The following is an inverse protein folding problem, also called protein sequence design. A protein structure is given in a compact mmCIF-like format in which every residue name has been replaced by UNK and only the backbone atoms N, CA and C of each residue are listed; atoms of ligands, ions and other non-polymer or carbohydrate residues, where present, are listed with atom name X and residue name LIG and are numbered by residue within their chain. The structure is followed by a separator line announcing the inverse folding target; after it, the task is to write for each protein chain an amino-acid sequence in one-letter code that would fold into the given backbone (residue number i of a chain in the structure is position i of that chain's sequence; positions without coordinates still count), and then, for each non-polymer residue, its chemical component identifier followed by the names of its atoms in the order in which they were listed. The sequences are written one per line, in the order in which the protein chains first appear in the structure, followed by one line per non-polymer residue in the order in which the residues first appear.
data_IF_806925705066
#
_entry.id   IF_806925705066
#
_cell.length_a   1.000
_cell.length_b   1.000
_cell.length_c   1.000
_cell.angle_alpha   90.00
_cell.angle_beta   90.00
_cell.angle_gamma   90.00
#
_symmetry.space_group_name_H-M   'P 1'
#
loop_
_entity.id
_entity.type
_entity.pdbx_description
1 polymer ?
#
# COMPACT_ATOMS: atom_id res chain seq x y z
N UNK A 1 -12.59 -19.44 -4.99
CA UNK A 1 -11.25 -19.36 -4.46
C UNK A 1 -10.29 -18.25 -4.11
N UNK A 2 -10.66 -18.37 -2.35
CA UNK A 2 -9.84 -17.20 -2.13
C UNK A 2 -8.44 -17.30 -1.50
N UNK A 3 -7.70 -16.48 -1.54
CA UNK A 3 -5.72 -16.63 -1.82
C UNK A 3 -5.89 -14.84 -0.61
N UNK A 4 -4.49 -15.29 0.13
CA UNK A 4 -4.21 -14.26 1.27
C UNK A 4 -3.01 -14.28 0.09
N UNK A 5 -2.58 -13.17 0.33
CA UNK A 5 -1.22 -12.65 -0.64
C UNK A 5 -0.67 -11.76 0.17
N UNK A 6 0.75 -11.94 0.65
CA UNK A 6 1.39 -11.16 1.33
C UNK A 6 1.66 -10.16 0.34
N UNK A 7 1.87 -8.67 1.25
CA UNK A 7 2.16 -7.73 0.51
C UNK A 7 3.74 -6.87 1.54
N UNK A 8 4.76 -6.85 0.54
CA UNK A 8 5.68 -6.30 1.94
C UNK A 8 6.23 -4.78 1.54
N UNK A 9 5.70 -4.02 -0.05
CA UNK A 9 5.64 -2.80 -0.68
C UNK A 9 5.00 -1.34 0.59
N UNK A 10 6.01 -0.73 1.10
CA UNK A 10 5.62 0.04 1.96
C UNK A 10 5.54 1.86 1.31
N UNK A 11 5.68 1.63 0.06
CA UNK A 11 6.12 2.84 -0.88
C UNK A 11 5.55 2.57 -2.20
N UNK A 12 5.16 4.37 -3.13
CA UNK A 12 4.79 3.88 -4.15
C UNK A 12 6.26 3.88 -5.29
N UNK A 13 5.42 3.33 -6.55
CA UNK A 13 7.09 3.44 -7.28
C UNK A 13 6.38 4.87 -8.32
N UNK A 14 7.73 5.16 -8.49
CA UNK A 14 7.77 6.43 -9.94
C UNK A 14 8.04 5.62 -11.16
N UNK A 15 7.05 6.27 -12.02
CA UNK A 15 7.46 6.14 -13.46
C UNK A 15 7.35 7.19 -13.84
N UNK A 16 7.81 7.59 -15.05
CA UNK A 16 7.80 8.70 -16.10
C UNK A 16 7.25 8.11 -17.21
N UNK A 17 6.01 9.06 -17.38
CA UNK A 17 5.17 9.17 -18.66
C UNK A 17 5.17 10.62 -19.28
N UNK A 18 5.67 10.51 -20.78
CA UNK A 18 5.83 11.73 -21.54
C UNK A 18 6.72 12.70 -21.27
N UNK A 19 7.42 12.41 -20.17
CA UNK A 19 9.04 13.48 -19.04
C UNK A 19 8.12 13.87 -18.02
N UNK A 20 6.87 13.62 -17.68
CA UNK A 20 6.40 13.48 -15.88
C UNK A 20 6.41 12.64 -15.30
N UNK A 21 6.23 12.63 -14.01
CA UNK A 21 6.40 11.84 -13.18
C UNK A 21 5.19 11.82 -12.55
N UNK A 22 4.63 10.38 -12.63
CA UNK A 22 3.85 9.74 -11.92
C UNK A 22 4.11 8.80 -10.82
N UNK A 23 3.16 8.06 -9.55
CA UNK A 23 3.33 7.61 -8.58
C UNK A 23 2.37 6.63 -8.52
N UNK A 24 2.49 5.20 -8.72
CA UNK A 24 1.78 4.33 -8.59
C UNK A 24 2.01 3.58 -6.98
N UNK A 25 0.53 2.99 -6.67
CA UNK A 25 0.87 2.62 -5.53
C UNK A 25 1.23 1.34 -5.27
N UNK A 26 1.85 0.70 -4.23
CA UNK A 26 2.55 -0.47 -4.38
C UNK A 26 2.47 -0.50 -2.42
N UNK A 27 1.28 -0.09 -1.73
CA UNK A 27 1.15 -0.49 -0.46
C UNK A 27 -0.02 -0.80 -0.77
N UNK A 28 -0.84 -1.21 -1.85
CA UNK A 28 -2.09 -1.65 -1.57
C UNK A 28 -3.52 -1.04 -1.10
N UNK A 29 -2.65 0.03 -0.11
CA UNK A 29 -4.25 0.93 0.47
C UNK A 29 -4.48 2.32 -0.28
N UNK A 30 -4.04 2.40 -1.31
CA UNK A 30 -4.33 3.72 -2.02
C UNK A 30 -6.02 3.45 -2.48
N UNK A 31 -6.81 4.67 -1.95
CA UNK A 31 -7.99 4.61 -2.54
C UNK A 31 -7.83 5.50 -4.59
N UNK A 32 -7.26 4.97 -4.63
CA UNK A 32 -7.30 6.10 -5.56
C UNK A 32 -6.40 5.32 -7.06
N UNK A 33 -6.24 3.85 -6.54
CA UNK A 33 -5.67 2.79 -7.83
C UNK A 33 -5.81 3.16 -8.65
N UNK A 34 -4.72 2.56 -10.21
CA UNK A 34 -3.59 2.47 -9.59
C UNK A 34 -2.37 3.40 -9.19
N UNK A 35 -2.93 4.69 -9.13
CA UNK A 35 -2.09 5.96 -8.45
C UNK A 35 -1.92 6.09 -7.03
N UNK A 36 -0.76 6.71 -6.01
CA UNK A 36 -0.30 6.69 -5.07
C UNK A 36 -1.31 8.11 -4.50
N UNK A 37 -1.47 7.74 -3.30
CA UNK A 37 -2.76 8.82 -2.86
C UNK A 37 -2.24 9.27 -1.47
N UNK A 38 -0.88 8.70 -1.24
CA UNK A 38 -0.05 9.01 0.00
C UNK A 38 -0.78 7.62 1.12
N UNK A 39 -1.73 6.75 0.94
CA UNK A 39 -1.86 5.98 2.14
C UNK A 39 -0.97 4.94 2.76
N UNK A 40 0.05 5.06 1.66
CA UNK A 40 1.50 4.57 1.90
C UNK A 40 1.86 4.55 3.28
N UNK A 41 1.31 6.01 3.85
CA UNK A 41 1.83 6.56 5.03
C UNK A 41 1.36 5.57 6.30
N UNK A 42 0.48 4.96 6.45
CA UNK A 42 -0.61 4.17 7.11
C UNK A 42 0.77 2.66 7.49
N UNK A 43 1.50 2.73 6.75
CA UNK A 43 2.77 1.22 6.57
C UNK A 43 3.75 1.85 7.36
N UNK A 44 4.19 3.32 7.23
CA UNK A 44 5.82 3.15 8.03
C UNK A 44 6.13 3.00 9.08
N UNK A 45 5.09 2.72 10.83
CA UNK A 45 5.50 1.96 11.59
C UNK A 45 4.70 0.47 11.88
N UNK A 46 4.69 0.03 10.56
CA UNK A 46 5.15 -1.51 10.63
C UNK A 46 6.16 -2.12 11.39
N UNK A 47 6.21 -3.41 12.10
CA UNK A 47 7.07 -3.71 12.44
C UNK A 47 7.43 -4.87 11.54
N UNK A 48 8.87 -4.77 11.22
CA UNK A 48 9.15 -6.27 10.55
C UNK A 48 9.01 -7.44 10.77
N UNK A 49 8.13 -8.05 10.11
CA UNK A 49 7.96 -9.48 10.32
C UNK A 49 6.30 -9.86 10.73
N UNK A 50 5.54 -8.92 10.97
CA UNK A 50 4.38 -8.65 11.58
C UNK A 50 3.55 -8.53 10.19
N UNK A 51 2.08 -9.34 10.70
CA UNK A 51 1.56 -8.92 9.52
C UNK A 51 0.08 -8.76 9.96
N UNK A 52 -0.46 -7.11 9.07
CA UNK A 52 -1.09 -6.28 9.46
C UNK A 52 -2.74 -6.70 8.55
N UNK A 53 -3.46 -6.39 8.92
CA UNK A 53 -5.04 -6.57 8.21
C UNK A 53 -5.53 -5.16 8.57
N UNK A 54 -5.81 -4.74 7.37
CA UNK A 54 -6.50 -3.75 7.17
C UNK A 54 -8.46 -3.39 6.88
N UNK A 55 -8.82 -3.41 7.94
CA UNK A 55 -10.17 -3.40 7.95
C UNK A 55 -11.20 -2.20 7.03
N UNK A 56 -12.43 -2.36 6.50
CA UNK A 56 -12.94 -1.14 6.10
C UNK A 56 -13.29 -0.30 6.78
N UNK A 57 -13.91 -0.82 8.03
CA UNK A 57 -14.07 0.65 8.94
C UNK A 57 -12.69 1.41 9.25
N UNK A 58 -11.59 1.73 8.31
CA UNK A 58 -10.37 2.17 8.90
C UNK A 58 -9.14 1.45 9.83
N UNK A 59 -9.84 0.48 10.63
CA UNK A 59 -9.01 -0.40 11.48
C UNK A 59 -7.61 -1.20 11.50
N UNK A 60 -6.79 -1.33 11.65
CA UNK A 60 -5.55 -2.16 11.60
C UNK A 60 -5.53 -3.08 12.88
N UNK A 61 -5.45 -4.48 12.57
CA UNK A 61 -5.30 -5.17 13.88
C UNK A 61 -3.46 -6.16 13.03
N UNK A 62 -3.05 -6.35 14.34
CA UNK A 62 -2.02 -7.53 13.78
C UNK A 62 -2.53 -9.10 14.26
N UNK A 63 -1.67 -9.76 13.10
CA UNK A 63 -2.48 -11.09 12.52
C UNK A 63 -1.45 -12.36 12.65
#
# INVERSE_FOLDING_TARGET
MTRIILHEEQGPMEIKVGGESKWLCRCGLSKNQPYCDGSHKKTLDEVKGKVYRYNPDGRREEV
#
